data_IF_612613818260
#
_entry.id   IF_612613818260
#
_cell.length_a   1.000
_cell.length_b   1.000
_cell.length_c   1.000
_cell.angle_alpha   90.00
_cell.angle_beta   90.00
_cell.angle_gamma   90.00
#
_symmetry.space_group_name_H-M   'P 1'
#
loop_
_entity.id
_entity.type
_entity.pdbx_description
1 polymer ?
#
# COMPACT_ATOMS: atom_id res chain seq x y z
N UNK A 1 -75.35 -46.89 -10.06
CA UNK A 1 -74.05 -47.20 -10.73
C UNK A 1 -73.01 -45.99 -11.10
N UNK A 2 -72.07 -45.30 -10.24
CA UNK A 2 -71.44 -44.37 -10.08
C UNK A 2 -70.33 -44.40 -10.05
N UNK A 3 -69.19 -44.85 -12.00
CA UNK A 3 -68.17 -44.37 -11.85
C UNK A 3 -67.50 -43.29 -11.41
N UNK A 4 -66.71 -43.32 -10.28
CA UNK A 4 -65.88 -41.85 -10.40
C UNK A 4 -64.70 -41.92 -10.75
N UNK A 5 -64.27 -41.31 -11.66
CA UNK A 5 -63.15 -41.47 -12.57
C UNK A 5 -62.82 -39.82 -12.30
N UNK A 6 -61.39 -38.97 -11.64
CA UNK A 6 -60.76 -38.23 -12.21
C UNK A 6 -59.51 -37.84 -10.69
N UNK A 7 -58.21 -38.48 -11.30
CA UNK A 7 -57.11 -38.36 -10.44
C UNK A 7 -57.11 -36.66 -10.16
N UNK A 8 -56.36 -37.19 -8.94
CA UNK A 8 -55.12 -35.66 -8.22
C UNK A 8 -54.05 -35.14 -8.69
N UNK A 9 -54.29 -34.20 -9.65
CA UNK A 9 -52.78 -33.96 -10.21
C UNK A 9 -52.01 -32.97 -9.13
N UNK A 10 -51.07 -33.71 -8.23
CA UNK A 10 -50.16 -33.30 -7.76
C UNK A 10 -49.23 -32.25 -8.57
N UNK A 11 -48.90 -31.07 -7.86
CA UNK A 11 -48.43 -30.09 -8.55
C UNK A 11 -46.93 -30.45 -8.42
N UNK A 12 -45.97 -30.70 -9.17
CA UNK A 12 -44.90 -31.11 -8.36
C UNK A 12 -43.34 -29.92 -8.07
N UNK A 13 -43.46 -29.74 -6.58
CA UNK A 13 -42.53 -28.40 -5.93
C UNK A 13 -41.50 -28.31 -6.45
N UNK A 14 -40.91 -28.92 -7.85
CA UNK A 14 -39.50 -28.87 -8.23
C UNK A 14 -39.34 -26.98 -8.41
N UNK A 15 -40.63 -26.62 -8.72
CA UNK A 15 -40.03 -25.01 -9.19
C UNK A 15 -39.13 -23.99 -7.59
N UNK A 16 -39.82 -24.51 -6.56
CA UNK A 16 -39.57 -23.71 -5.21
C UNK A 16 -38.08 -23.99 -5.01
N UNK A 17 -37.82 -25.46 -5.28
CA UNK A 17 -36.27 -25.46 -4.84
C UNK A 17 -35.10 -24.85 -5.82
N UNK A 18 -35.51 -25.08 -7.17
CA UNK A 18 -34.43 -23.89 -7.42
C UNK A 18 -34.50 -22.16 -7.50
N UNK A 19 -35.40 -21.60 -7.34
CA UNK A 19 -35.24 -20.55 -7.00
C UNK A 19 -34.49 -20.01 -5.61
N UNK A 20 -34.29 -21.12 -4.52
CA UNK A 20 -33.90 -20.88 -3.64
C UNK A 20 -32.31 -20.75 -3.62
N UNK A 21 -31.68 -21.98 -4.73
CA UNK A 21 -30.47 -21.63 -5.08
C UNK A 21 -30.15 -20.63 -5.86
N UNK A 22 -30.42 -20.19 -6.50
CA UNK A 22 -30.04 -18.50 -7.48
C UNK A 22 -30.21 -17.46 -6.11
N UNK A 23 -30.61 -17.54 -5.10
CA UNK A 23 -30.36 -16.80 -3.92
C UNK A 23 -29.15 -16.65 -3.08
N UNK A 24 -28.44 -17.82 -2.91
CA UNK A 24 -27.42 -18.26 -2.36
C UNK A 24 -25.94 -17.65 -2.97
N UNK A 25 -25.94 -17.15 -4.60
CA UNK A 25 -24.73 -16.84 -5.26
C UNK A 25 -24.63 -15.21 -4.90
N UNK A 26 -25.51 -14.42 -3.98
CA UNK A 26 -25.31 -13.21 -4.37
C UNK A 26 -25.40 -12.12 -3.11
N UNK A 27 -23.96 -13.00 -2.50
CA UNK A 27 -23.10 -12.07 -0.98
C UNK A 27 -22.38 -11.44 -1.39
N UNK A 28 -22.33 -9.90 -1.14
CA UNK A 28 -21.59 -8.93 -1.71
C UNK A 28 -19.90 -9.55 -1.75
N UNK A 29 -18.98 -9.86 -2.05
CA UNK A 29 -17.74 -9.81 -1.82
C UNK A 29 -17.38 -8.34 -1.41
N UNK A 30 -17.23 -8.69 0.40
CA UNK A 30 -16.14 -7.38 0.47
C UNK A 30 -15.00 -7.45 0.22
N UNK A 31 -14.58 -6.59 -0.92
CA UNK A 31 -13.27 -6.52 -1.36
C UNK A 31 -12.66 -5.96 -0.27
N UNK A 32 -11.08 -6.76 0.03
CA UNK A 32 -10.79 -6.65 1.22
C UNK A 32 -9.81 -6.02 0.76
N UNK A 33 -9.71 -4.62 0.80
CA UNK A 33 -9.24 -3.35 0.04
C UNK A 33 -7.82 -3.57 1.01
N UNK A 34 -6.81 -4.44 0.73
CA UNK A 34 -5.73 -4.39 1.20
C UNK A 34 -5.16 -3.12 1.32
N UNK A 35 -4.80 -2.52 2.57
CA UNK A 35 -4.50 -1.57 2.88
C UNK A 35 -3.08 -0.90 2.44
N UNK A 36 -2.50 -0.19 1.77
CA UNK A 36 -1.46 0.19 1.29
C UNK A 36 -0.42 0.79 2.41
N UNK A 37 0.79 0.40 2.26
CA UNK A 37 1.34 0.88 3.20
C UNK A 37 1.93 1.90 3.27
N UNK A 38 1.80 2.28 3.92
CA UNK A 38 2.48 4.47 4.41
C UNK A 38 3.89 4.20 4.73
N UNK A 39 4.78 4.63 4.26
CA UNK A 39 6.29 4.72 4.98
C UNK A 39 6.27 6.30 4.83
N UNK A 40 6.91 6.74 6.33
CA UNK A 40 7.38 7.80 6.42
C UNK A 40 8.71 8.05 6.43
N UNK A 41 9.30 9.11 6.08
CA UNK A 41 10.54 9.91 5.94
C UNK A 41 10.73 11.18 6.29
N UNK A 42 11.82 11.10 6.68
CA UNK A 42 12.31 12.58 7.35
C UNK A 42 13.80 13.06 7.22
N UNK A 43 14.72 14.37 7.07
CA UNK A 43 15.54 14.75 6.84
C UNK A 43 16.09 15.49 8.71
N UNK A 44 17.10 14.97 8.33
CA UNK A 44 17.37 16.07 9.50
C UNK A 44 18.98 16.64 9.19
N UNK A 45 18.68 18.11 9.25
CA UNK A 45 19.67 19.26 9.19
C UNK A 45 20.80 19.42 10.42
N UNK A 46 22.05 18.55 9.96
CA UNK A 46 23.13 18.95 10.50
C UNK A 46 24.04 20.45 9.55
N UNK A 47 24.04 21.33 10.50
CA UNK A 47 25.26 22.38 10.50
C UNK A 47 26.80 22.26 11.19
N UNK A 48 27.82 22.32 10.03
CA UNK A 48 29.29 22.09 10.45
C UNK A 48 29.95 23.47 9.64
N UNK A 49 30.45 24.73 11.14
CA UNK A 49 31.26 25.65 10.22
C UNK A 49 32.65 25.08 10.59
N UNK A 50 33.50 25.17 9.66
CA UNK A 50 34.88 25.36 9.75
C UNK A 50 35.72 26.55 9.36
N UNK A 51 36.84 27.01 9.42
CA UNK A 51 37.63 28.02 9.13
C UNK A 51 38.97 27.63 9.24
N UNK A 52 39.91 28.30 8.08
CA UNK A 52 40.82 27.83 7.76
C UNK A 52 41.77 28.59 7.90
N UNK A 53 42.97 28.21 8.53
CA UNK A 53 44.28 29.35 8.76
C UNK A 53 45.35 28.84 7.87
N UNK A 54 46.20 29.11 7.87
CA UNK A 54 47.78 29.01 6.92
C UNK A 54 48.72 29.02 8.26
N UNK A 55 49.91 28.55 7.43
CA UNK A 55 51.35 28.53 8.54
C UNK A 55 51.50 29.70 9.60
N UNK A 56 51.05 30.82 9.09
CA UNK A 56 51.12 32.43 9.39
C UNK A 56 50.16 32.54 10.46
N UNK A 57 49.06 31.77 10.48
CA UNK A 57 47.61 32.01 11.50
C UNK A 57 46.64 32.94 10.45
N UNK A 58 47.34 33.17 9.74
CA UNK A 58 46.06 33.79 8.41
C UNK A 58 44.65 33.25 8.12
N UNK A 59 43.52 34.22 7.82
CA UNK A 59 42.57 33.37 7.30
C UNK A 59 42.95 32.82 5.82
N UNK A 60 42.29 31.72 5.41
CA UNK A 60 41.98 31.26 4.09
C UNK A 60 41.10 31.52 3.83
N UNK A 61 40.89 32.86 2.58
CA UNK A 61 39.67 33.35 2.20
C UNK A 61 38.96 32.91 0.70
N UNK A 62 40.06 32.01 0.08
CA UNK A 62 39.64 31.41 -1.15
C UNK A 62 38.89 30.16 -1.90
N UNK A 63 38.42 29.43 -0.01
CA UNK A 63 38.56 28.21 -0.34
C UNK A 63 36.61 28.10 -1.55
N UNK A 64 36.69 27.31 -2.05
CA UNK A 64 35.50 27.10 -2.85
C UNK A 64 35.30 25.12 -2.43
N UNK A 65 33.86 24.96 -3.33
CA UNK A 65 32.74 24.40 -2.77
C UNK A 65 33.88 23.23 -3.50
N UNK A 66 35.30 22.87 -3.94
CA UNK A 66 35.78 21.54 -4.44
C UNK A 66 37.04 21.47 -3.44
N UNK A 67 37.37 22.52 -2.16
CA UNK A 67 38.04 21.92 -1.80
C UNK A 67 37.91 21.55 -0.26
N UNK A 68 36.71 20.92 -0.33
CA UNK A 68 36.02 19.98 0.85
C UNK A 68 35.46 18.48 0.24
N UNK A 69 35.45 17.63 0.81
CA UNK A 69 35.01 15.84 0.61
C UNK A 69 34.01 15.69 1.85
N UNK A 70 32.69 15.20 1.43
CA UNK A 70 31.75 15.06 2.29
C UNK A 70 32.22 13.30 2.27
N UNK A 71 32.16 12.73 3.75
CA UNK A 71 31.96 11.08 3.37
C UNK A 71 31.71 10.80 4.83
N UNK A 72 30.85 9.78 4.28
CA UNK A 72 30.06 8.72 5.26
C UNK A 72 30.62 7.04 5.37
N UNK A 73 31.08 6.35 6.27
CA UNK A 73 31.59 5.53 6.43
C UNK A 73 32.72 4.91 5.60
N UNK A 74 33.90 5.80 5.27
CA UNK A 74 35.04 6.31 4.45
C UNK A 74 34.29 6.31 3.22
N UNK A 75 32.68 6.80 2.38
CA UNK A 75 32.19 6.35 1.18
C UNK A 75 31.81 7.76 0.90
N UNK A 76 32.88 8.85 -0.43
CA UNK A 76 32.70 10.29 -0.39
C UNK A 76 30.98 10.19 -0.77
N UNK A 77 30.68 11.54 -0.80
CA UNK A 77 29.62 12.41 -1.04
C UNK A 77 28.94 13.25 -1.37
N UNK A 78 27.85 13.30 -2.33
CA UNK A 78 27.62 14.73 -3.24
C UNK A 78 26.90 15.35 -3.05
#
# INVERSE_FOLDING_TARGET
MFDGSRSSSFVRPAGVLLLLALAAGAAPAEEQRAAVPRFRSGVDLVKVTATVRDAEGRLVCDLTRDDFEISEDGRPQR
#
